data_IF_203918607256
#
_entry.id   IF_203918607256
#
_cell.length_a   1.000
_cell.length_b   1.000
_cell.length_c   1.000
_cell.angle_alpha   90.00
_cell.angle_beta   90.00
_cell.angle_gamma   90.00
#
_symmetry.space_group_name_H-M   'P 1'
#
loop_
_entity.id
_entity.type
_entity.pdbx_description
1 polymer ?
#
# COMPACT_ATOMS: atom_id res chain seq x y z
N UNK A 1 61.83 12.51 -16.61
CA UNK A 1 60.63 12.81 -17.20
C UNK A 1 59.83 11.54 -16.82
N UNK A 2 59.07 11.88 -16.10
CA UNK A 2 58.05 11.09 -15.30
C UNK A 2 56.49 11.04 -15.85
N UNK A 3 55.60 9.88 -16.52
CA UNK A 3 54.42 9.92 -16.75
C UNK A 3 53.41 10.24 -15.92
N UNK A 4 53.13 11.31 -15.21
CA UNK A 4 51.55 11.49 -14.31
C UNK A 4 50.73 10.14 -15.11
N UNK A 5 50.34 9.40 -14.06
CA UNK A 5 48.92 8.14 -14.45
C UNK A 5 47.91 8.96 -13.68
N UNK A 6 46.86 9.97 -14.33
CA UNK A 6 45.69 10.04 -14.51
C UNK A 6 45.02 8.66 -13.74
N UNK A 7 44.76 8.97 -12.75
CA UNK A 7 43.42 8.14 -11.92
C UNK A 7 41.97 8.39 -12.18
N UNK A 8 41.73 8.19 -13.28
CA UNK A 8 39.89 8.60 -13.55
C UNK A 8 39.19 7.83 -12.54
N UNK A 9 38.37 8.07 -11.27
CA UNK A 9 37.97 8.10 -10.91
C UNK A 9 36.37 8.16 -11.51
N UNK A 10 35.80 6.78 -11.74
CA UNK A 10 34.66 6.91 -12.52
C UNK A 10 33.62 6.24 -11.22
N UNK A 11 33.43 7.38 -10.61
CA UNK A 11 31.76 7.81 -9.77
C UNK A 11 30.44 6.67 -10.44
N UNK A 12 30.53 5.61 -9.68
CA UNK A 12 29.39 4.22 -10.34
C UNK A 12 28.54 5.25 -9.45
N UNK A 13 27.41 5.42 -10.79
CA UNK A 13 26.06 6.21 -9.50
C UNK A 13 25.39 4.97 -9.42
N UNK A 14 25.39 4.68 -8.46
CA UNK A 14 24.67 3.71 -7.98
C UNK A 14 23.07 4.09 -7.19
N UNK A 15 22.59 4.39 -8.91
CA UNK A 15 21.18 4.18 -9.03
C UNK A 15 20.44 2.86 -8.07
N UNK A 16 20.42 3.13 -6.73
CA UNK A 16 19.90 2.37 -6.24
C UNK A 16 18.47 1.23 -6.60
N UNK A 17 18.47 0.63 -7.40
CA UNK A 17 17.23 -0.51 -7.91
C UNK A 17 16.80 -0.90 -6.54
N UNK A 18 16.04 -0.47 -5.75
CA UNK A 18 15.47 -1.38 -4.28
C UNK A 18 15.04 -2.90 -4.93
N UNK A 19 16.08 -3.64 -4.31
CA UNK A 19 15.22 -4.87 -4.41
C UNK A 19 13.83 -5.19 -4.43
N UNK A 20 13.54 -6.40 -4.58
CA UNK A 20 12.04 -7.10 -4.24
C UNK A 20 11.35 -6.20 -3.03
N UNK A 21 12.15 -6.48 -1.95
CA UNK A 21 12.04 -6.15 -0.80
C UNK A 21 11.71 -4.85 -0.30
N UNK A 22 12.58 -3.84 -1.03
CA UNK A 22 12.49 -2.23 -0.60
C UNK A 22 11.31 -1.96 -1.39
N UNK A 23 10.99 -2.62 -3.31
CA UNK A 23 9.52 -2.55 -4.04
C UNK A 23 8.28 -3.08 -3.39
N UNK A 24 8.45 -3.99 -2.58
CA UNK A 24 6.98 -4.28 -1.69
C UNK A 24 6.75 -3.09 -0.59
N UNK A 25 8.15 -2.76 0.00
CA UNK A 25 7.69 -1.96 1.32
C UNK A 25 7.04 -0.56 0.70
N UNK A 26 7.59 0.17 -0.46
CA UNK A 26 7.15 1.35 -1.34
C UNK A 26 6.05 0.90 -1.89
N UNK A 27 5.41 0.08 -2.50
CA UNK A 27 4.12 -0.54 -2.98
C UNK A 27 2.58 -0.61 -1.57
N UNK A 28 3.38 -1.17 -0.47
CA UNK A 28 2.53 -0.62 0.71
C UNK A 28 2.47 0.53 1.41
N UNK A 29 3.45 1.14 1.06
CA UNK A 29 3.18 2.56 1.70
C UNK A 29 2.40 3.36 0.52
N UNK A 30 2.36 3.34 -0.55
CA UNK A 30 1.71 3.60 -1.63
C UNK A 30 0.35 3.23 -1.68
N UNK A 31 -0.18 1.68 -1.01
CA UNK A 31 -1.84 1.43 -1.23
C UNK A 31 -1.82 2.16 0.27
N UNK A 32 -1.86 2.39 1.42
CA UNK A 32 -1.96 2.76 2.49
C UNK A 32 -1.95 4.56 2.56
N UNK A 33 -1.34 4.78 1.35
CA UNK A 33 -1.73 6.48 1.12
C UNK A 33 -2.65 6.86 0.80
N UNK A 34 -3.15 5.51 0.01
CA UNK A 34 -5.13 6.10 -0.42
C UNK A 34 -6.08 5.52 0.30
N UNK A 35 -5.63 5.23 1.40
CA UNK A 35 -6.77 4.71 2.55
C UNK A 35 -7.28 6.18 3.20
N UNK A 36 -6.77 7.47 3.23
CA UNK A 36 -8.11 8.97 3.57
C UNK A 36 -8.38 9.00 2.59
N UNK A 37 -8.50 8.87 1.10
CA UNK A 37 -9.22 9.54 0.19
C UNK A 37 -10.20 8.13 0.12
N UNK A 38 -10.20 6.74 0.96
CA UNK A 38 -11.12 5.91 0.61
C UNK A 38 -11.86 6.38 2.05
N UNK A 39 -11.45 6.58 2.76
CA UNK A 39 -12.08 7.25 4.53
C UNK A 39 -12.90 8.07 3.84
N UNK A 40 -12.32 9.08 2.96
CA UNK A 40 -13.71 10.50 2.97
C UNK A 40 -14.40 10.39 1.96
N UNK A 41 -14.21 9.28 1.25
CA UNK A 41 -15.42 8.68 0.01
C UNK A 41 -16.41 8.16 0.96
N UNK A 42 -15.88 6.83 1.78
CA UNK A 42 -16.90 6.16 2.64
C UNK A 42 -17.85 7.63 3.43
N UNK A 43 -17.22 8.04 4.31
CA UNK A 43 -17.62 9.39 5.06
C UNK A 43 -18.71 9.35 4.41
N UNK A 44 -18.48 10.80 3.19
CA UNK A 44 -19.14 11.61 2.13
C UNK A 44 -20.46 11.16 1.95
N UNK A 45 -20.60 9.10 1.85
CA UNK A 45 -21.33 8.35 1.43
C UNK A 45 -22.40 7.56 2.65
N UNK A 46 -21.82 7.66 4.08
CA UNK A 46 -22.24 7.08 4.91
C UNK A 46 -22.09 6.20 4.57
N UNK A 47 -21.07 5.40 4.22
CA UNK A 47 -20.60 3.61 3.97
C UNK A 47 -19.41 3.18 5.06
N UNK A 48 -20.08 1.75 5.62
CA UNK A 48 -19.11 1.76 6.78
C UNK A 48 -17.55 1.54 5.91
N UNK A 49 -16.80 0.78 7.23
CA UNK A 49 -15.57 1.11 6.76
C UNK A 49 -14.97 -0.41 6.39
N UNK A 50 -15.59 -1.50 7.08
CA UNK A 50 -15.28 -2.38 6.81
C UNK A 50 -16.61 -2.91 5.73
N UNK A 51 -15.70 -3.79 4.77
CA UNK A 51 -17.03 -4.54 3.35
C UNK A 51 -16.54 -5.74 3.09
N UNK A 52 -16.97 -6.74 4.12
CA UNK A 52 -16.65 -8.17 3.95
C UNK A 52 -16.63 -8.93 2.52
N UNK A 53 -17.61 -8.10 1.70
CA UNK A 53 -18.11 -8.44 0.27
C UNK A 53 -17.10 -8.54 -0.61
N UNK A 54 -16.53 -6.82 -0.60
CA UNK A 54 -15.20 -6.71 -1.23
C UNK A 54 -14.17 -6.88 -1.19
N UNK A 55 -13.55 -7.16 0.19
CA UNK A 55 -12.82 -7.86 0.68
C UNK A 55 -12.45 -9.70 0.48
N UNK A 56 -13.65 -9.85 0.39
CA UNK A 56 -13.23 -11.55 -0.03
C UNK A 56 -12.85 -11.55 -1.35
N UNK A 57 -13.52 -10.57 -2.58
CA UNK A 57 -13.57 -10.50 -3.82
C UNK A 57 -11.73 -10.17 -3.98
N UNK A 58 -11.55 -9.30 -3.57
CA UNK A 58 -10.47 -8.68 -3.33
C UNK A 58 -8.84 -10.11 -3.09
N UNK A 59 -9.37 -10.55 -1.96
CA UNK A 59 -8.28 -11.97 -1.50
C UNK A 59 -8.33 -13.25 -2.46
N UNK A 60 -9.70 -13.55 -2.80
CA UNK A 60 -9.77 -14.03 -4.01
C UNK A 60 -8.74 -13.88 -5.33
N UNK A 61 -9.30 -12.75 -5.42
CA UNK A 61 -8.32 -12.54 -7.04
C UNK A 61 -7.03 -12.07 -6.45
N UNK A 62 -6.27 -11.59 -5.35
CA UNK A 62 -5.11 -11.79 -5.03
C UNK A 62 -4.33 -13.31 -4.76
N UNK A 63 -4.83 -14.06 -3.98
CA UNK A 63 -5.01 -15.70 -3.85
C UNK A 63 -4.50 -16.23 -5.70
N UNK A 64 -5.14 -15.80 -6.58
CA UNK A 64 -5.42 -17.01 -7.33
C UNK A 64 -4.30 -16.37 -8.75
N UNK A 65 -4.15 -14.70 -8.78
CA UNK A 65 -2.76 -14.16 -8.97
C UNK A 65 -1.16 -14.69 -9.16
N UNK A 66 -1.58 -14.65 -7.31
CA UNK A 66 -0.18 -15.27 -6.64
C UNK A 66 0.14 -16.44 -6.81
N UNK A 67 -1.20 -17.56 -6.92
CA UNK A 67 -0.66 -19.03 -7.26
C UNK A 67 -0.27 -19.07 -8.93
N UNK A 68 -0.90 -18.63 -10.09
CA UNK A 68 -0.10 -18.30 -10.89
C UNK A 68 1.34 -17.63 -11.07
N UNK A 69 1.79 -17.17 -10.16
CA UNK A 69 2.94 -16.70 -9.62
C UNK A 69 4.11 -17.85 -9.03
N UNK A 70 3.27 -18.97 -9.04
CA UNK A 70 4.27 -19.91 -8.03
C UNK A 70 3.99 -19.36 -6.51
N UNK A 71 3.27 -18.46 -5.95
CA UNK A 71 3.25 -18.10 -4.41
C UNK A 71 2.27 -19.08 -3.86
N UNK A 72 2.41 -19.25 -2.49
CA UNK A 72 1.52 -20.43 -1.72
C UNK A 72 0.08 -19.43 -1.11
N UNK A 73 -0.83 -19.68 -1.62
CA UNK A 73 -2.19 -19.28 -1.24
C UNK A 73 -2.25 -18.28 -0.15
N UNK A 74 -1.97 -19.12 1.17
CA UNK A 74 -2.06 -18.21 2.38
C UNK A 74 -1.00 -17.28 2.72
N UNK A 75 0.01 -17.76 1.94
CA UNK A 75 1.16 -16.40 2.15
C UNK A 75 0.64 -14.97 1.46
N UNK A 76 0.19 -15.33 0.78
CA UNK A 76 -0.98 -14.46 -0.17
C UNK A 76 -1.91 -13.60 0.45
N UNK A 77 -2.82 -14.48 1.18
CA UNK A 77 -3.92 -14.23 1.77
C UNK A 77 -3.19 -13.54 3.39
N UNK A 78 -2.50 -14.00 4.02
CA UNK A 78 -2.21 -13.13 5.36
C UNK A 78 -2.00 -12.18 4.75
N UNK A 79 -0.86 -11.53 3.98
CA UNK A 79 -0.13 -10.47 3.84
C UNK A 79 -1.54 -9.36 3.19
N UNK A 80 -2.16 -9.88 1.87
CA UNK A 80 -3.35 -9.03 1.95
C UNK A 80 -4.64 -8.17 2.86
N UNK A 81 -4.64 -9.60 3.54
CA UNK A 81 -5.52 -9.89 4.85
C UNK A 81 -4.87 -8.36 5.78
N UNK A 82 -3.87 -8.37 6.09
CA UNK A 82 -3.17 -7.75 7.26
C UNK A 82 -3.06 -6.18 6.71
N UNK A 83 -2.26 -5.86 5.37
CA UNK A 83 -2.61 -4.70 4.32
C UNK A 83 -3.81 -4.40 4.67
N UNK A 84 -5.21 -5.27 4.69
CA UNK A 84 -6.53 -4.35 4.46
C UNK A 84 -6.63 -4.02 5.95
N UNK A 85 -6.30 -4.87 6.82
CA UNK A 85 -6.78 -3.87 8.17
C UNK A 85 -5.37 -2.90 8.62
N UNK A 86 -4.61 -3.27 8.36
CA UNK A 86 -3.85 -1.85 8.09
C UNK A 86 -4.80 -0.28 7.76
N UNK A 87 -5.36 -0.58 6.32
CA UNK A 87 -5.95 0.48 5.92
C UNK A 87 -7.12 0.63 5.93
N UNK A 88 -7.84 -0.16 7.05
CA UNK A 88 -9.16 -0.19 7.86
C UNK A 88 -8.98 0.64 8.94
N UNK A 89 -8.03 0.07 9.43
CA UNK A 89 -7.17 1.22 10.84
C UNK A 89 -7.04 2.96 10.71
N UNK A 90 -6.49 3.34 9.37
CA UNK A 90 -6.39 4.33 9.11
C UNK A 90 -7.79 5.16 8.57
N UNK A 91 -8.53 4.38 8.01
CA UNK A 91 -9.33 5.25 7.08
C UNK A 91 -10.68 4.87 8.88
N UNK A 92 -11.10 4.36 9.44
CA UNK A 92 -11.58 4.41 10.45
C UNK A 92 -10.75 5.67 11.44
N UNK A 93 -9.69 6.03 11.64
CA UNK A 93 -9.24 7.05 12.24
C UNK A 93 -9.41 8.43 11.71
N UNK A 94 -9.50 8.90 10.53
CA UNK A 94 -10.06 9.85 9.82
C UNK A 94 -11.83 10.14 10.24
N UNK A 95 -12.29 8.94 9.54
CA UNK A 95 -14.14 9.09 9.90
C UNK A 95 -14.68 9.61 11.36
N UNK A 96 -13.41 9.16 12.30
CA UNK A 96 -13.83 9.35 13.65
C UNK A 96 -13.44 10.45 13.79
N UNK A 97 -12.23 11.18 13.34
CA UNK A 97 -12.14 12.33 13.66
C UNK A 97 -12.94 13.94 12.92
N UNK A 98 -13.24 12.93 11.48
CA UNK A 98 -14.23 13.95 10.79
C UNK A 98 -15.96 14.04 11.81
N UNK A 99 -16.43 12.71 12.37
CA UNK A 99 -17.34 12.92 13.05
C UNK A 99 -17.55 13.66 14.31
N UNK A 100 -16.63 13.46 14.96
CA UNK A 100 -16.03 13.79 16.07
C UNK A 100 -15.50 15.19 15.79
N UNK A 101 -15.84 16.21 15.14
CA UNK A 101 -15.32 17.28 14.47
C UNK A 101 -13.69 18.00 15.04
N UNK A 102 -12.71 16.68 15.14
CA UNK A 102 -11.64 17.08 15.82
C UNK A 102 -10.41 17.47 14.87
N UNK A 103 -10.84 16.85 13.57
CA UNK A 103 -10.62 17.02 12.28
C UNK A 103 -11.06 18.03 11.33
N UNK A 104 -10.91 19.02 10.66
CA UNK A 104 -11.58 19.43 9.27
C UNK A 104 -12.10 18.78 8.33
N UNK A 105 -13.19 18.60 7.69
CA UNK A 105 -13.52 17.69 6.43
C UNK A 105 -12.87 18.26 5.54
N UNK A 106 -12.21 17.56 4.50
CA UNK A 106 -11.96 17.86 3.40
C UNK A 106 -13.01 18.84 2.63
N UNK A 107 -12.47 20.05 1.96
CA UNK A 107 -13.63 21.08 1.15
C UNK A 107 -13.43 20.33 0.08
N UNK A 108 -12.77 19.37 -0.84
CA UNK A 108 -12.73 18.93 -2.30
C UNK A 108 -13.98 18.03 -2.10
N UNK A 109 -14.27 17.46 -3.43
CA UNK A 109 -15.12 16.31 -3.56
C UNK A 109 -14.36 15.22 -3.17
N UNK A 110 -15.10 14.52 -3.41
CA UNK A 110 -14.59 12.58 -2.71
C UNK A 110 -13.88 12.26 -3.81
N UNK A 111 -12.82 11.56 -3.93
CA UNK A 111 -12.35 10.46 -5.11
C UNK A 111 -13.50 9.89 -5.52
N UNK A 112 -13.65 9.20 -6.64
CA UNK A 112 -14.99 7.61 -7.45
C UNK A 112 -13.71 6.54 -6.68
N UNK A 113 -14.43 5.63 -5.90
CA UNK A 113 -13.52 4.74 -6.13
C UNK A 113 -13.27 3.38 -6.86
N UNK A 114 -14.45 3.48 -7.63
CA UNK A 114 -14.42 2.73 -8.51
C UNK A 114 -14.01 2.92 -9.69
N UNK A 115 -13.62 4.09 -10.65
CA UNK A 115 -13.13 4.88 -11.47
C UNK A 115 -11.73 5.35 -11.30
N UNK A 116 -11.14 5.83 -10.04
CA UNK A 116 -10.04 6.08 -9.44
C UNK A 116 -8.98 5.18 -8.65
N UNK A 117 -9.92 4.80 -7.90
CA UNK A 117 -8.82 4.57 -6.33
C UNK A 117 -8.72 3.02 -6.86
N UNK A 118 -9.74 2.03 -6.97
CA UNK A 118 -9.46 0.70 -7.07
C UNK A 118 -8.90 -0.03 -8.59
N UNK A 119 -8.98 0.90 -9.17
CA UNK A 119 -7.57 1.09 -10.58
C UNK A 119 -6.09 0.71 -9.60
N UNK A 120 -5.97 1.89 -9.02
CA UNK A 120 -4.88 1.96 -8.81
C UNK A 120 -4.11 1.08 -7.67
N UNK A 121 -5.34 1.01 -6.35
CA UNK A 121 -4.95 -0.52 -5.57
C UNK A 121 -5.19 -1.77 -6.14
N UNK A 122 -5.58 -2.64 -7.46
CA UNK A 122 -5.37 -3.30 -8.15
C UNK A 122 -3.82 -3.69 -9.02
N UNK A 123 -3.35 -2.37 -9.30
CA UNK A 123 -2.29 -2.03 -10.06
C UNK A 123 -0.96 -2.71 -9.26
N UNK A 124 -1.19 -1.95 -8.09
CA UNK A 124 -0.48 -1.93 -6.32
C UNK A 124 -0.20 -3.77 -6.65
N UNK A 125 -1.41 -3.88 -6.04
CA UNK A 125 -1.53 -5.24 -6.26
C UNK A 125 -0.78 -6.43 -6.63
N UNK A 126 -0.79 -6.18 -7.84
CA UNK A 126 -0.01 -6.60 -8.81
C UNK A 126 1.04 -7.04 -8.83
N UNK A 127 1.60 -5.29 -8.65
CA UNK A 127 2.93 -5.03 -8.53
C UNK A 127 3.58 -5.85 -7.20
N UNK A 128 2.85 -5.78 -6.03
CA UNK A 128 3.10 -6.53 -4.59
C UNK A 128 2.92 -7.91 -4.86
N UNK A 129 2.52 -8.61 -5.72
CA UNK A 129 2.35 -10.07 -6.11
C UNK A 129 3.70 -10.30 -7.14
N UNK A 130 4.21 -9.19 -7.48
CA UNK A 130 5.27 -10.03 -8.59
C UNK A 130 6.68 -9.55 -8.03
N UNK A 131 6.48 -8.53 -6.57
CA UNK A 131 7.65 -8.66 -5.74
C UNK A 131 7.76 -9.74 -4.68
N UNK A 132 6.99 -10.61 -4.11
CA UNK A 132 6.83 -11.50 -3.60
C UNK A 132 7.16 -12.81 -4.23
N UNK A 133 6.75 -12.58 -5.55
CA UNK A 133 7.43 -13.71 -6.21
C UNK A 133 9.00 -13.91 -7.10
N UNK A 134 8.92 -12.87 -6.31
CA UNK A 134 11.18 -12.31 -6.93
C UNK A 134 11.85 -12.58 -5.51
N UNK A 135 10.94 -13.07 -4.49
CA UNK A 135 11.38 -13.41 -3.07
C UNK A 135 11.65 -12.64 -2.08
N UNK A 136 10.53 -10.93 -2.43
CA UNK A 136 10.62 -10.55 -1.05
C UNK A 136 9.81 -10.99 -0.02
N UNK A 137 9.98 -10.86 1.26
CA UNK A 137 9.32 -11.38 2.57
C UNK A 137 8.13 -10.83 2.62
N UNK A 138 6.66 -11.11 2.99
CA UNK A 138 6.21 -10.46 3.28
C UNK A 138 5.83 -9.80 4.77
N UNK A 139 5.65 -8.83 4.21
CA UNK A 139 5.58 -7.54 5.72
C UNK A 139 4.72 -8.24 6.68
N UNK A 140 5.29 -7.98 7.82
CA UNK A 140 4.36 -8.22 9.06
C UNK A 140 3.03 -7.28 9.21
N UNK A 141 1.89 -8.02 10.02
CA UNK A 141 0.93 -6.91 11.23
C UNK A 141 1.55 -5.54 11.53
N UNK A 142 2.89 -5.77 12.22
CA UNK A 142 3.25 -4.59 12.81
C UNK A 142 4.11 -3.43 12.20
N UNK A 143 4.55 -3.83 10.61
CA UNK A 143 5.25 -3.55 9.83
C UNK A 143 4.48 -2.37 8.92
N UNK A 144 2.98 -3.22 8.56
CA UNK A 144 1.73 -2.75 8.04
C UNK A 144 1.32 -1.79 8.70
N UNK A 145 0.87 -1.71 10.33
CA UNK A 145 0.54 -0.99 11.04
C UNK A 145 1.64 0.24 11.38
N UNK A 146 3.03 -0.03 11.46
CA UNK A 146 4.21 1.05 11.18
C UNK A 146 4.02 2.35 10.18
N UNK A 147 3.93 1.53 9.17
CA UNK A 147 3.41 2.16 7.80
C UNK A 147 2.17 3.27 7.52
N UNK A 148 0.76 2.53 8.08
CA UNK A 148 -0.27 2.82 7.99
C UNK A 148 -0.60 4.01 9.17
N UNK A 149 0.48 4.06 10.00
CA UNK A 149 0.37 5.21 11.40
C UNK A 149 0.79 6.41 10.63
N UNK A 150 1.67 6.79 9.85
CA UNK A 150 2.26 7.62 8.72
C UNK A 150 0.90 8.47 8.17
N UNK A 151 0.25 7.73 8.02
CA UNK A 151 -1.21 8.47 7.08
C UNK A 151 -2.34 8.53 8.20
N UNK A 152 -2.02 8.46 9.58
CA UNK A 152 -3.37 8.67 10.48
C UNK A 152 -3.35 10.31 10.59
N UNK A 153 -4.45 10.77 10.86
CA UNK A 153 -4.79 11.95 10.99
C UNK A 153 -3.61 12.71 11.70
N UNK A 154 -3.72 13.69 12.16
CA UNK A 154 -2.54 14.78 12.92
C UNK A 154 -3.23 15.46 13.64
N UNK A 155 -3.27 15.45 15.03
CA UNK A 155 -4.04 16.40 15.87
C UNK A 155 -3.83 17.69 15.70
#
# INVERSE_FOLDING_TARGET
MKPAFLLTLAAALLAGCAGPQGELVSLAEKRLALSPDIAWYKHSKNLPVYDPVRETTVLQTVMAAGQQQGLHPDTVRRFFAAEMEASRRVQWEWIEGWRKNRIPAPERPALDLGSYVRPQIDEINARQIRALARGAQPLSIAQLSEIGARFLPKN
#
